data_IF_027023570140
#
_entry.id   IF_027023570140
#
_cell.length_a   1.000
_cell.length_b   1.000
_cell.length_c   1.000
_cell.angle_alpha   90.00
_cell.angle_beta   90.00
_cell.angle_gamma   90.00
#
_symmetry.space_group_name_H-M   'P 1'
#
loop_
_entity.id
_entity.type
_entity.pdbx_description
1 polymer ?
#
# COMPACT_ATOMS: atom_id res chain seq x y z
N UNK A 1 28.36 -22.23 1.66
CA UNK A 1 27.16 -22.18 0.99
C UNK A 1 26.57 -21.64 2.00
N UNK A 2 26.13 -20.30 1.80
CA UNK A 2 24.95 -19.62 2.31
C UNK A 2 24.28 -19.35 1.32
N UNK A 3 22.91 -20.28 1.01
CA UNK A 3 21.44 -19.82 0.56
C UNK A 3 20.84 -19.35 1.57
N UNK A 4 20.26 -18.64 1.43
CA UNK A 4 18.53 -18.06 1.57
C UNK A 4 18.85 -17.06 2.94
N UNK A 5 19.09 -16.04 2.96
CA UNK A 5 18.33 -14.84 4.06
C UNK A 5 17.56 -14.25 2.77
N UNK A 6 15.92 -14.40 4.10
CA UNK A 6 14.84 -13.79 3.22
C UNK A 6 14.86 -12.42 2.30
N UNK A 7 14.82 -12.42 1.10
CA UNK A 7 14.59 -11.11 0.32
C UNK A 7 13.37 -10.98 1.03
N UNK A 8 13.17 -10.37 2.38
CA UNK A 8 11.92 -10.01 2.67
C UNK A 8 11.05 -8.98 1.81
N UNK A 9 10.40 -9.24 0.80
CA UNK A 9 10.19 -7.99 -0.18
C UNK A 9 8.83 -7.31 0.38
N UNK A 10 8.95 -6.30 0.54
CA UNK A 10 8.52 -5.10 1.34
C UNK A 10 7.31 -4.87 0.54
N UNK A 11 5.48 -5.33 1.16
CA UNK A 11 4.48 -5.02 0.47
C UNK A 11 4.47 -3.64 0.73
N UNK A 12 3.73 -3.04 -0.44
CA UNK A 12 3.28 -1.10 -0.64
C UNK A 12 2.05 -1.32 -1.38
N UNK A 13 0.40 -1.82 -0.75
CA UNK A 13 -0.41 -0.62 -0.89
C UNK A 13 -0.54 0.28 -1.07
N UNK A 14 -0.93 0.80 -2.39
CA UNK A 14 -1.41 2.27 -2.67
C UNK A 14 -2.36 2.44 -3.22
N UNK A 15 -3.51 3.74 -2.46
CA UNK A 15 -4.61 4.10 -2.74
C UNK A 15 -4.50 5.85 -3.32
N UNK A 16 -4.79 5.40 -5.03
CA UNK A 16 -4.70 6.71 -5.73
C UNK A 16 -6.08 7.51 -5.82
N UNK A 17 -5.99 8.76 -5.81
CA UNK A 17 -6.93 9.88 -5.89
C UNK A 17 -8.10 9.01 -6.93
N UNK A 18 -8.30 8.60 -7.85
CA UNK A 18 -8.96 7.88 -8.64
C UNK A 18 -9.58 6.78 -7.93
N UNK A 19 -9.62 6.45 -6.74
CA UNK A 19 -10.19 5.42 -6.13
C UNK A 19 -9.53 3.63 -6.50
N UNK A 20 -8.48 3.58 -7.13
CA UNK A 20 -8.16 2.94 -7.58
C UNK A 20 -7.00 2.45 -6.82
N UNK A 21 -6.65 0.76 -6.17
CA UNK A 21 -5.43 0.11 -5.76
C UNK A 21 -4.85 -0.48 -6.19
N UNK A 22 -3.26 -0.61 -5.92
CA UNK A 22 -2.29 -1.18 -6.18
C UNK A 22 -1.44 -1.97 -5.00
N UNK A 23 -1.67 -3.13 -5.16
CA UNK A 23 -0.53 -4.21 -4.32
C UNK A 23 0.94 -4.11 -5.12
N UNK A 24 2.34 -3.34 -4.74
CA UNK A 24 3.33 -3.57 -4.99
C UNK A 24 2.98 -2.85 -7.08
N UNK A 25 2.64 -1.96 -7.20
CA UNK A 25 1.96 -1.59 -8.37
C UNK A 25 1.23 -2.38 -9.68
N UNK A 26 0.77 -3.39 -9.17
CA UNK A 26 -0.53 -4.39 -9.62
C UNK A 26 -2.01 -3.99 -9.39
N UNK A 27 -3.02 -3.11 -10.37
CA UNK A 27 -3.79 -3.06 -10.14
C UNK A 27 -4.66 -4.00 -9.63
N UNK A 28 -5.69 -3.89 -8.60
CA UNK A 28 -6.65 -4.55 -7.97
C UNK A 28 -8.21 -3.98 -7.72
N UNK A 29 -9.45 -4.53 -7.82
CA UNK A 29 -10.51 -4.07 -7.28
C UNK A 29 -10.30 -4.40 -5.66
N UNK A 30 -11.37 -3.17 -5.62
CA UNK A 30 -11.43 -3.46 -3.86
C UNK A 30 -11.86 -4.79 -3.28
N UNK A 31 -12.74 -5.04 -4.27
CA UNK A 31 -13.67 -6.55 -3.84
C UNK A 31 -12.80 -7.91 -3.71
N UNK A 32 -11.30 -7.77 -4.28
CA UNK A 32 -10.54 -9.07 -4.24
C UNK A 32 -9.63 -8.08 -3.37
N UNK A 33 -9.10 -7.57 -2.90
CA UNK A 33 -8.19 -7.59 -1.88
C UNK A 33 -7.96 -8.42 -0.98
N UNK A 34 -9.47 -8.03 0.36
CA UNK A 34 -9.04 -9.34 0.84
C UNK A 34 -8.31 -10.84 0.25
N UNK A 35 -8.68 -11.50 -0.43
CA UNK A 35 -8.39 -12.47 -0.97
C UNK A 35 -6.80 -12.39 -1.51
N UNK A 36 -6.58 -11.36 -2.70
CA UNK A 36 -5.53 -11.06 -2.29
C UNK A 36 -4.43 -11.05 -1.50
N UNK A 37 -4.65 -10.61 -0.42
CA UNK A 37 -3.80 -10.16 0.98
C UNK A 37 -3.81 -11.58 1.45
N UNK A 38 -4.54 -12.12 1.23
CA UNK A 38 -4.25 -13.83 2.19
C UNK A 38 -3.55 -14.29 0.97
N UNK A 39 -3.96 -14.72 -0.16
CA UNK A 39 -2.77 -15.06 -1.19
C UNK A 39 -1.45 -15.03 -1.15
N UNK A 40 -1.09 -13.41 -0.97
CA UNK A 40 0.15 -12.73 -0.76
C UNK A 40 1.24 -13.42 0.52
N UNK A 41 0.02 -13.12 1.72
CA UNK A 41 0.94 -13.41 2.86
C UNK A 41 0.53 -15.03 3.35
N UNK A 42 -0.33 -15.94 3.14
CA UNK A 42 -0.46 -17.04 3.12
C UNK A 42 0.79 -17.97 3.44
N UNK A 43 2.16 -17.69 2.50
CA UNK A 43 3.47 -18.36 2.43
C UNK A 43 4.39 -17.43 3.45
N UNK A 44 4.26 -16.20 4.00
CA UNK A 44 4.71 -15.25 5.14
C UNK A 44 5.05 -15.55 6.32
N UNK A 45 5.84 -15.73 7.18
CA UNK A 45 5.78 -15.97 8.70
C UNK A 45 5.75 -14.73 8.93
N UNK A 46 5.99 -13.43 8.42
CA UNK A 46 6.09 -11.71 9.18
C UNK A 46 4.52 -11.29 8.14
N UNK A 47 3.83 -10.59 8.48
CA UNK A 47 2.45 -10.24 7.61
C UNK A 47 2.30 -8.64 7.74
N UNK A 48 3.19 -8.22 7.42
CA UNK A 48 3.53 -6.85 7.16
C UNK A 48 3.18 -5.74 6.01
N UNK A 49 2.29 -4.92 6.02
CA UNK A 49 2.14 -3.83 4.88
C UNK A 49 2.42 -2.54 5.10
N UNK A 50 2.80 -1.59 4.23
CA UNK A 50 2.63 -0.02 3.92
C UNK A 50 1.84 0.22 3.64
N UNK A 51 1.11 1.21 3.54
CA UNK A 51 -0.14 1.87 3.09
C UNK A 51 0.74 3.46 2.40
N UNK A 52 0.19 3.61 0.93
CA UNK A 52 0.74 4.72 0.69
C UNK A 52 -0.59 5.41 0.12
N UNK A 53 -0.99 6.83 0.74
CA UNK A 53 -2.08 7.24 -0.28
C UNK A 53 -1.91 8.68 -0.62
N UNK A 54 -2.41 8.72 -1.90
CA UNK A 54 -2.00 9.96 -3.15
C UNK A 54 -2.92 11.07 -1.94
N UNK A 55 -2.28 12.39 -2.64
CA UNK A 55 -2.53 13.69 -1.59
C UNK A 55 -3.93 13.56 -2.05
N UNK A 56 -4.92 14.34 -0.92
CA UNK A 56 -6.94 13.93 -1.38
C UNK A 56 -7.22 13.12 -1.45
N UNK A 57 -6.64 11.96 -0.94
CA UNK A 57 -7.11 10.39 -0.64
C UNK A 57 -8.03 10.89 0.59
N UNK A 58 -9.53 10.39 0.75
CA UNK A 58 -10.07 10.31 2.05
C UNK A 58 -9.49 9.72 3.31
N UNK A 59 -9.24 10.20 4.54
CA UNK A 59 -8.80 9.36 5.83
C UNK A 59 -9.65 8.18 5.54
N UNK A 60 -11.36 8.16 5.55
CA UNK A 60 -12.24 7.15 5.70
C UNK A 60 -11.46 6.09 4.48
N UNK A 61 -10.89 6.43 3.39
CA UNK A 61 -10.45 5.34 2.26
C UNK A 61 -9.22 4.68 2.79
N UNK A 62 -8.69 5.23 3.49
CA UNK A 62 -7.19 4.55 4.04
C UNK A 62 -7.75 3.53 5.43
N UNK A 63 -8.81 4.27 6.23
CA UNK A 63 -9.51 3.32 7.10
C UNK A 63 -9.86 1.98 6.55
N UNK A 64 -10.70 2.26 5.66
CA UNK A 64 -11.49 0.49 4.95
C UNK A 64 -10.00 -0.23 4.34
N UNK A 65 -8.80 0.47 4.12
CA UNK A 65 -7.86 -0.35 3.41
C UNK A 65 -6.81 -1.28 4.73
N UNK A 66 -6.75 -0.21 6.25
CA UNK A 66 -6.21 -0.83 6.52
C UNK A 66 -7.28 -2.19 7.48
N UNK A 67 -8.42 -2.09 7.66
CA UNK A 67 -9.57 -2.65 7.88
C UNK A 67 -9.64 -4.14 6.99
N UNK A 68 -9.37 -3.51 6.12
CA UNK A 68 -9.12 -5.52 4.85
C UNK A 68 -7.78 -5.75 5.13
N UNK A 69 -6.73 -4.87 5.47
CA UNK A 69 -5.47 -5.38 5.67
C UNK A 69 -5.42 -6.24 7.09
N UNK A 70 -6.05 -5.71 7.98
CA UNK A 70 -5.83 -6.76 9.46
C UNK A 70 -7.11 -7.74 9.37
N UNK A 71 -8.24 -7.66 8.41
CA UNK A 71 -9.20 -8.60 8.64
C UNK A 71 -8.71 -9.65 7.65
N UNK A 72 -7.46 -9.31 6.47
CA UNK A 72 -6.84 -10.66 6.16
C UNK A 72 -5.34 -11.56 7.27
N UNK A 73 -5.62 -10.67 8.10
CA UNK A 73 -4.36 -11.06 9.23
C UNK A 73 -3.36 -10.36 9.12
N UNK A 74 -2.89 -9.03 8.03
CA UNK A 74 -1.81 -8.32 8.17
C UNK A 74 -1.75 -7.03 9.18
N UNK A 75 -0.48 -7.20 9.15
CA UNK A 75 -0.32 -5.67 10.54
C UNK A 75 0.21 -4.43 9.15
N UNK A 76 -0.67 -3.08 9.78
CA UNK A 76 -0.15 -1.83 9.07
C UNK A 76 0.82 -1.27 9.83
N UNK A 77 1.93 -0.96 8.88
CA UNK A 77 3.23 -0.15 9.69
C UNK A 77 2.92 1.22 9.54
N UNK A 78 2.93 1.59 8.70
CA UNK A 78 3.06 3.51 8.49
C UNK A 78 2.43 3.51 7.32
N UNK A 79 1.80 4.73 7.35
CA UNK A 79 1.06 5.28 6.45
C UNK A 79 1.65 6.59 5.78
N UNK A 80 2.15 6.28 4.33
CA UNK A 80 2.59 7.21 3.83
C UNK A 80 2.17 8.26 2.72
N UNK A 81 1.89 9.23 3.16
CA UNK A 81 0.98 10.58 2.49
C UNK A 81 1.79 11.10 1.39
N UNK A 82 1.84 10.57 0.25
CA UNK A 82 2.58 11.89 -0.32
C UNK A 82 2.29 13.01 -0.49
N UNK A 83 3.23 13.69 -0.37
CA UNK A 83 3.42 15.02 -0.26
C UNK A 83 4.22 15.94 -1.26
N UNK A 84 3.11 16.12 -2.36
CA UNK A 84 4.05 17.41 -3.89
C UNK A 84 4.50 18.06 -2.63
N UNK A 85 5.61 18.64 -2.89
CA UNK A 85 6.31 20.50 -3.20
C UNK A 85 5.49 20.53 -4.57
N UNK A 86 4.64 21.58 -4.63
CA UNK A 86 4.85 22.17 -5.96
C UNK A 86 6.16 23.46 -5.82
N UNK A 87 6.69 22.30 -6.84
CA UNK A 87 8.04 23.82 -7.48
C UNK A 87 6.83 24.35 -8.31
N UNK A 88 6.54 26.08 -7.89
CA UNK A 88 6.79 27.14 -8.67
C UNK A 88 7.07 26.86 -9.64
N UNK A 89 7.32 26.64 -10.35
CA UNK A 89 8.73 27.04 -12.24
C UNK A 89 8.50 28.62 -11.83
N UNK A 90 9.32 29.36 -11.05
CA UNK A 90 9.40 30.57 -11.14
C UNK A 90 9.89 31.34 -12.64
N UNK A 91 8.69 31.34 -13.05
CA UNK A 91 8.69 32.57 -14.43
C UNK A 91 9.39 33.65 -14.59
N UNK A 92 10.57 33.53 -14.50
CA UNK A 92 11.84 34.10 -15.28
C UNK A 92 11.28 35.50 -16.50
N UNK A 93 10.61 36.53 -16.27
CA UNK A 93 10.13 37.39 -17.08
C UNK A 93 11.74 38.25 -17.14
#
# INVERSE_FOLDING_TARGET
TDAGGPTSSVIVMTVHRNMKVDINRTYHSWELLPDKLEEIYAPRQEKIIFIKAESKVPFARVLELMDIAKGAGVEVLGLIPEYFEEVEETKIF
#
